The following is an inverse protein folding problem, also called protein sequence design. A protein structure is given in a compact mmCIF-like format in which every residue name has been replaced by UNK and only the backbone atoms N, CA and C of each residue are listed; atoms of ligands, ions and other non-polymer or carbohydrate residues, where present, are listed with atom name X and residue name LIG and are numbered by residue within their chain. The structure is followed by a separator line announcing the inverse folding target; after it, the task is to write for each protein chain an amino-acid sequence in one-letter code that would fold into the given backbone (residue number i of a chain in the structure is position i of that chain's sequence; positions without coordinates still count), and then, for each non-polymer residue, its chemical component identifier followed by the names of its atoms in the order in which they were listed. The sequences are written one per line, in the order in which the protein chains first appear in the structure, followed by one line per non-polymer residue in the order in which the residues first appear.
data_IF_103935652085
#
_entry.id   IF_103935652085
#
_cell.length_a   1.000
_cell.length_b   1.000
_cell.length_c   1.000
_cell.angle_alpha   90.00
_cell.angle_beta   90.00
_cell.angle_gamma   90.00
#
_symmetry.space_group_name_H-M   'P 1'
#
loop_
_entity.id
_entity.type
_entity.pdbx_description
1 polymer ?
#
# COMPACT_ATOMS: atom_id res chain seq x y z
N UNK A 1 -67.92 -5.15 -33.73
CA UNK A 1 -67.60 -5.63 -32.27
C UNK A 1 -65.95 -5.02 -32.76
N UNK A 2 -65.63 -4.54 -32.15
CA UNK A 2 -64.40 -3.84 -31.81
C UNK A 2 -63.65 -4.41 -31.08
N UNK A 3 -62.33 -5.14 -31.22
CA UNK A 3 -61.28 -6.16 -30.25
C UNK A 3 -60.54 -4.94 -30.08
N UNK A 4 -60.73 -4.37 -28.75
CA UNK A 4 -59.62 -3.79 -28.35
C UNK A 4 -58.24 -4.33 -28.09
N UNK A 5 -57.15 -4.27 -28.57
CA UNK A 5 -55.71 -4.96 -28.37
C UNK A 5 -55.13 -3.59 -27.57
N UNK A 6 -55.17 -4.68 -26.05
CA UNK A 6 -54.20 -3.93 -24.57
C UNK A 6 -53.13 -4.28 -25.16
N UNK A 7 -52.20 -3.26 -25.51
CA UNK A 7 -51.07 -3.07 -26.30
C UNK A 7 -49.89 -2.91 -24.76
N UNK A 8 -49.39 -3.73 -24.13
CA UNK A 8 -48.92 -3.64 -22.86
C UNK A 8 -47.39 -3.32 -23.27
N UNK A 9 -46.66 -2.08 -22.63
CA UNK A 9 -45.62 -1.87 -22.79
C UNK A 9 -44.44 -2.81 -21.60
N UNK A 10 -43.68 -3.62 -21.85
CA UNK A 10 -42.69 -4.42 -21.22
C UNK A 10 -41.88 -3.11 -21.08
N UNK A 11 -41.89 -2.69 -19.88
CA UNK A 11 -40.99 -1.67 -19.17
C UNK A 11 -39.10 -2.85 -18.80
N UNK A 12 -38.74 -2.88 -19.46
CA UNK A 12 -37.13 -3.50 -19.47
C UNK A 12 -36.54 -3.00 -18.33
N UNK A 13 -36.57 -2.98 -17.18
CA UNK A 13 -35.74 -2.48 -16.05
C UNK A 13 -34.37 -3.09 -16.61
N UNK A 14 -33.18 -2.39 -16.81
CA UNK A 14 -32.03 -2.33 -16.80
C UNK A 14 -31.25 -2.17 -15.57
N UNK A 15 -31.16 -3.43 -15.09
CA UNK A 15 -30.43 -3.73 -13.57
C UNK A 15 -29.09 -2.90 -13.81
N UNK A 16 -28.87 -1.72 -13.58
CA UNK A 16 -27.36 -1.63 -13.52
C UNK A 16 -26.78 -2.75 -12.33
N UNK A 17 -25.87 -3.04 -12.49
CA UNK A 17 -25.30 -3.82 -11.00
C UNK A 17 -23.95 -2.57 -11.46
N UNK A 18 -23.84 -1.58 -10.28
CA UNK A 18 -22.45 -1.18 -9.55
C UNK A 18 -21.96 -2.50 -9.09
N UNK A 19 -20.60 -2.88 -9.97
CA UNK A 19 -19.84 -3.86 -9.08
C UNK A 19 -19.00 -2.50 -8.27
N UNK A 20 -19.21 -2.40 -7.15
CA UNK A 20 -18.35 -2.16 -6.36
C UNK A 20 -16.63 -3.27 -5.88
N UNK A 21 -15.96 -2.50 -7.38
CA UNK A 21 -14.82 -3.38 -7.46
C UNK A 21 -13.78 -2.35 -6.19
N UNK A 22 -13.65 -3.22 -5.52
CA UNK A 22 -12.97 -2.98 -4.32
C UNK A 22 -11.79 -2.09 -4.71
N UNK A 23 -11.32 -1.43 -4.32
CA UNK A 23 -10.67 -0.40 -5.38
C UNK A 23 -8.98 -1.15 -4.28
N UNK A 24 -8.30 -1.90 -6.02
CA UNK A 24 -6.77 -2.47 -5.41
C UNK A 24 -5.73 -1.84 -6.13
N UNK A 25 -4.31 -1.37 -5.48
CA UNK A 25 -3.21 -0.72 -6.42
C UNK A 25 -3.43 -1.64 -7.59
N UNK A 26 -2.62 -0.77 -8.53
CA UNK A 26 -1.70 -1.89 -10.10
C UNK A 26 -0.64 -2.18 -9.65
N UNK A 27 -0.84 -3.04 -8.61
CA UNK A 27 0.51 -4.19 -8.19
C UNK A 27 0.74 -5.26 -9.08
N UNK A 28 1.62 -5.71 -9.56
CA UNK A 28 1.30 -6.94 -10.53
C UNK A 28 2.36 -8.29 -9.44
N UNK A 29 1.62 -8.79 -9.05
CA UNK A 29 2.46 -9.92 -8.30
C UNK A 29 3.76 -10.55 -8.95
N UNK A 30 4.70 -11.10 -8.38
CA UNK A 30 6.08 -11.61 -8.83
C UNK A 30 7.05 -11.26 -8.09
N UNK A 31 8.33 -11.43 -8.60
CA UNK A 31 9.60 -11.33 -7.26
C UNK A 31 9.70 -9.92 -8.29
N UNK A 32 10.46 -9.43 -7.13
CA UNK A 32 10.42 -7.81 -7.01
C UNK A 32 11.71 -7.52 -6.76
N UNK A 33 12.57 -6.94 -7.03
CA UNK A 33 14.04 -6.13 -6.07
C UNK A 33 12.96 -4.98 -5.64
N UNK A 34 13.49 -4.40 -4.67
CA UNK A 34 13.48 -3.35 -3.42
C UNK A 34 14.68 -2.98 -3.37
N UNK A 35 14.42 -1.46 -3.21
CA UNK A 35 15.89 -0.97 -3.07
C UNK A 35 15.65 0.20 -1.65
N UNK A 36 16.22 -0.13 -0.82
CA UNK A 36 15.00 1.02 0.20
C UNK A 36 16.55 1.60 0.79
N UNK A 37 16.57 2.99 0.89
CA UNK A 37 17.50 4.22 1.73
C UNK A 37 16.65 4.77 2.65
N UNK A 38 17.58 5.43 4.25
CA UNK A 38 16.97 5.86 4.92
C UNK A 38 17.40 7.31 5.49
N UNK A 39 16.84 7.88 5.47
CA UNK A 39 17.18 9.70 6.20
C UNK A 39 16.95 9.93 7.77
N UNK A 40 18.31 10.21 8.16
CA UNK A 40 17.64 11.15 9.43
C UNK A 40 17.96 12.13 9.70
N UNK A 41 16.92 13.71 9.73
CA UNK A 41 17.06 14.74 9.87
C UNK A 41 18.06 14.76 11.22
N UNK A 42 19.41 15.95 10.68
CA UNK A 42 20.27 15.95 11.74
C UNK A 42 21.17 15.03 11.91
N UNK A 43 21.82 14.04 11.10
CA UNK A 43 22.35 13.10 11.91
C UNK A 43 23.02 13.00 10.10
N UNK A 44 24.13 13.74 9.90
CA UNK A 44 25.40 13.11 8.21
C UNK A 44 25.63 11.89 8.32
N UNK A 45 25.02 11.38 8.53
CA UNK A 45 25.44 9.59 8.29
C UNK A 45 24.50 9.53 6.80
N UNK A 46 25.66 9.10 6.10
CA UNK A 46 25.18 8.26 4.75
C UNK A 46 24.81 7.14 4.73
N UNK A 47 23.97 6.61 5.41
CA UNK A 47 22.78 5.19 5.10
C UNK A 47 23.26 4.19 3.99
N UNK A 48 23.90 3.44 3.93
CA UNK A 48 23.82 2.42 2.61
C UNK A 48 22.49 2.54 2.30
N UNK A 49 22.24 2.13 1.25
CA UNK A 49 21.04 1.74 0.17
C UNK A 49 21.04 0.36 0.21
N UNK A 50 20.41 -0.23 0.41
CA UNK A 50 20.03 -1.94 0.49
C UNK A 50 19.30 -2.11 -0.37
N UNK A 51 20.01 -3.49 -0.91
CA UNK A 51 18.11 -3.93 -2.38
C UNK A 51 18.65 -5.22 -1.70
N UNK A 52 17.20 -5.65 -1.53
CA UNK A 52 16.87 -7.28 -1.82
C UNK A 52 16.01 -7.77 -2.50
N UNK A 53 15.86 -8.79 -2.64
CA UNK A 53 14.61 -9.28 -3.71
C UNK A 53 13.76 -10.78 -2.72
N UNK A 54 12.22 -10.18 -3.23
CA UNK A 54 11.59 -10.53 -2.45
C UNK A 54 10.18 -11.19 -3.17
N UNK A 55 9.41 -11.85 -3.12
CA UNK A 55 8.16 -12.43 -3.60
C UNK A 55 7.19 -10.91 -3.01
N UNK A 56 6.21 -10.75 -4.03
CA UNK A 56 5.03 -9.60 -3.54
C UNK A 56 3.75 -10.46 -4.23
N UNK A 57 2.84 -10.20 -3.43
CA UNK A 57 1.74 -10.95 -4.21
C UNK A 57 0.80 -9.46 -4.15
N UNK A 58 -0.43 -9.80 -4.66
CA UNK A 58 -1.55 -8.90 -4.93
C UNK A 58 -2.19 -8.49 -3.38
N UNK A 59 -1.74 -8.73 -2.49
CA UNK A 59 -2.24 -8.49 -1.06
C UNK A 59 -1.47 -7.96 -0.56
N UNK A 60 0.13 -7.81 -0.41
CA UNK A 60 1.13 -7.23 0.32
C UNK A 60 1.80 -5.86 -0.63
N UNK A 61 0.61 -5.43 -0.54
CA UNK A 61 0.47 -3.81 -1.11
C UNK A 61 0.97 -2.62 0.19
N UNK A 62 1.04 -2.78 1.45
CA UNK A 62 1.55 -2.34 2.72
C UNK A 62 2.79 -3.19 2.65
N UNK A 63 4.09 -2.47 2.61
CA UNK A 63 5.47 -3.00 3.16
C UNK A 63 5.34 -3.46 4.43
N UNK A 64 6.14 -4.66 4.77
CA UNK A 64 6.41 -4.70 6.09
C UNK A 64 7.56 -4.28 6.99
N UNK A 65 7.60 -3.50 7.88
CA UNK A 65 8.58 -2.68 8.19
C UNK A 65 8.74 -3.34 9.69
N UNK A 66 7.96 -4.33 10.39
CA UNK A 66 8.48 -4.70 11.73
C UNK A 66 9.67 -5.37 12.08
N UNK A 67 10.14 -5.16 13.20
CA UNK A 67 11.73 -6.33 13.27
C UNK A 67 11.13 -7.03 14.53
N UNK A 68 12.00 -7.96 14.62
CA UNK A 68 11.28 -9.09 15.93
C UNK A 68 11.50 -8.34 17.17
N UNK A 69 10.57 -8.18 18.21
CA UNK A 69 10.30 -7.84 18.98
C UNK A 69 9.66 -7.06 19.28
N UNK A 70 9.10 -6.18 17.89
CA UNK A 70 7.91 -5.15 17.94
C UNK A 70 6.60 -5.25 17.29
N UNK A 71 6.00 -4.82 17.89
CA UNK A 71 3.99 -4.87 17.80
C UNK A 71 3.88 -3.88 16.86
N UNK A 72 3.68 -3.79 15.95
CA UNK A 72 3.31 -3.05 15.06
C UNK A 72 1.92 -3.59 14.89
N UNK A 73 0.94 -2.11 14.56
CA UNK A 73 -0.36 -1.90 14.71
C UNK A 73 -0.65 -1.12 13.29
N UNK A 74 -1.40 -1.63 11.80
CA UNK A 74 -1.41 -0.65 10.82
C UNK A 74 -2.92 -0.31 11.37
N UNK A 75 -3.13 1.06 11.50
CA UNK A 75 -4.42 1.93 12.22
C UNK A 75 -5.32 2.42 11.04
N UNK A 76 -4.72 2.98 9.81
CA UNK A 76 -5.30 3.46 9.35
C UNK A 76 -4.73 2.97 7.32
N UNK A 77 -6.37 3.13 6.79
CA UNK A 77 -5.48 2.19 5.30
C UNK A 77 -6.26 3.09 4.26
N UNK A 78 -5.72 3.51 3.06
CA UNK A 78 -6.48 3.95 2.72
C UNK A 78 -6.28 3.85 0.88
N UNK A 79 -6.62 3.70 -0.40
CA UNK A 79 -6.49 3.01 -1.53
C UNK A 79 -7.13 4.26 -2.14
N UNK A 80 -6.31 4.88 -3.08
CA UNK A 80 -6.80 6.12 -3.91
C UNK A 80 -6.14 5.73 -5.03
N UNK A 81 -6.60 5.48 -6.16
CA UNK A 81 -6.39 4.70 -7.44
C UNK A 81 -5.20 4.02 -7.19
N UNK A 82 -4.00 4.34 -7.78
CA UNK A 82 -3.32 3.27 -7.75
C UNK A 82 -1.72 3.81 -5.91
N UNK A 83 -2.24 4.65 -5.47
CA UNK A 83 -1.41 5.25 -4.33
C UNK A 83 -2.28 4.98 -2.88
N UNK A 84 -1.46 4.36 -2.31
CA UNK A 84 -2.03 2.93 -0.86
C UNK A 84 -1.10 4.67 0.33
N UNK A 85 -2.09 4.61 1.17
CA UNK A 85 -1.64 5.36 2.05
C UNK A 85 -1.52 5.06 3.57
N UNK A 86 -1.12 4.47 4.80
CA UNK A 86 -1.32 3.83 5.90
C UNK A 86 -0.44 5.09 7.10
N UNK A 87 -1.68 4.67 8.15
CA UNK A 87 -0.99 5.23 8.99
C UNK A 87 -0.48 3.61 10.78
N UNK A 88 0.64 3.52 10.99
CA UNK A 88 1.13 2.49 12.18
C UNK A 88 1.49 3.29 13.31
N UNK A 89 1.45 1.89 13.93
CA UNK A 89 1.60 2.12 15.61
C UNK A 89 2.70 1.26 15.83
N UNK A 90 3.60 1.39 16.45
CA UNK A 90 4.63 0.25 17.05
C UNK A 90 5.33 0.43 18.52
N UNK A 91 5.20 -0.49 18.85
CA UNK A 91 5.57 -0.36 20.10
C UNK A 91 6.70 -1.62 20.79
N UNK A 92 7.80 -1.19 21.31
CA UNK A 92 8.73 -2.44 21.67
C UNK A 92 10.00 -1.75 23.03
N UNK A 93 10.80 -2.11 23.08
CA UNK A 93 11.28 -2.30 24.58
C UNK A 93 11.96 -0.90 24.10
N UNK A 94 12.68 0.00 22.92
CA UNK A 94 13.05 1.24 22.90
C UNK A 94 12.04 2.37 22.86
N UNK A 95 10.56 1.98 23.41
CA UNK A 95 9.58 2.80 23.85
C UNK A 95 8.54 2.90 21.84
N UNK A 96 7.85 3.64 21.36
CA UNK A 96 7.04 3.67 21.07
C UNK A 96 7.44 4.13 19.43
N UNK A 97 7.15 4.08 18.21
CA UNK A 97 7.06 4.43 16.95
C UNK A 97 5.67 4.83 16.45
N UNK A 98 5.42 6.21 15.96
CA UNK A 98 4.53 6.00 14.46
C UNK A 98 5.29 6.64 13.81
N UNK A 99 4.12 5.64 12.43
CA UNK A 99 4.16 6.50 11.07
C UNK A 99 3.16 6.20 10.38
N UNK A 100 4.02 7.12 9.51
CA UNK A 100 2.81 7.49 7.98
C UNK A 100 3.45 6.98 6.74
N UNK A 101 3.11 5.79 5.81
CA UNK A 101 3.53 5.78 4.94
C UNK A 101 2.55 6.04 3.39
N UNK A 102 3.27 6.07 2.39
CA UNK A 102 2.89 6.14 0.91
C UNK A 102 3.35 5.57 0.01
N UNK A 103 2.86 4.66 -0.95
CA UNK A 103 3.13 3.96 -1.98
C UNK A 103 2.34 4.07 -3.38
N UNK A 104 2.96 4.54 -4.66
CA UNK A 104 2.47 4.52 -5.61
C UNK A 104 2.69 3.44 -6.34
N UNK A 105 1.76 2.43 -6.86
CA UNK A 105 2.05 1.10 -7.53
C UNK A 105 1.78 1.62 -9.31
N UNK A 106 2.65 1.19 -10.13
CA UNK A 106 2.66 1.45 -12.16
C UNK A 106 2.14 -0.18 -12.02
N UNK A 107 2.08 -0.87 -11.61
CA UNK A 107 1.91 -2.46 -12.54
C UNK A 107 3.46 -3.07 -11.96
N UNK A 108 4.53 -2.66 -12.50
CA UNK A 108 6.33 -3.30 -12.45
C UNK A 108 6.94 -2.17 -11.81
N UNK A 109 6.77 -1.40 -11.26
CA UNK A 109 7.42 -0.62 -10.35
C UNK A 109 6.34 0.19 -9.41
N UNK A 110 6.94 0.13 -8.20
CA UNK A 110 6.16 1.35 -7.29
C UNK A 110 7.61 2.15 -6.77
N UNK A 111 7.23 3.49 -6.29
CA UNK A 111 8.16 4.47 -5.10
C UNK A 111 7.12 4.41 -3.81
N UNK A 112 8.00 4.51 -2.80
CA UNK A 112 7.05 5.06 -1.37
C UNK A 112 8.39 5.89 -0.29
N UNK A 113 7.23 5.97 0.44
CA UNK A 113 8.13 7.02 1.57
C UNK A 113 7.49 6.50 3.09
N UNK A 114 8.24 6.32 3.68
CA UNK A 114 7.27 5.89 5.25
C UNK A 114 8.19 6.96 6.07
N UNK A 115 7.70 7.89 6.74
CA UNK A 115 7.85 8.59 7.46
C UNK A 115 7.44 8.39 8.84
N UNK A 116 8.57 8.01 10.06
CA UNK A 116 8.85 7.32 11.09
C UNK A 116 8.82 8.50 12.49
N UNK A 117 7.84 8.45 13.43
CA UNK A 117 8.89 9.15 14.84
C UNK A 117 9.07 8.30 16.16
N UNK A 118 9.79 9.09 16.78
CA UNK A 118 10.31 7.87 17.96
C UNK A 118 9.72 8.56 18.88
N UNK A 119 9.35 7.79 20.40
CA UNK A 119 9.08 8.14 21.41
C UNK A 119 9.70 7.23 22.45
N UNK A 120 10.52 7.98 23.51
CA UNK A 120 10.35 9.46 24.31
C UNK A 120 11.66 10.52 23.13
N UNK A 121 12.51 9.49 22.99
CA UNK A 121 13.39 10.29 22.31
C UNK A 121 13.04 11.35 21.28
N UNK A 122 12.00 11.84 20.24
CA UNK A 122 11.53 12.95 19.67
C UNK A 122 12.42 12.39 18.62
N UNK A 123 13.52 11.34 18.25
CA UNK A 123 14.10 11.19 16.46
C UNK A 123 12.70 11.19 15.64
N UNK A 124 13.09 11.64 14.52
CA UNK A 124 12.55 11.14 13.13
C UNK A 124 13.29 10.68 11.80
N UNK A 125 12.67 9.38 11.23
CA UNK A 125 13.27 8.70 10.34
C UNK A 125 12.52 8.68 9.26
N UNK A 126 12.99 9.03 7.96
CA UNK A 126 12.12 9.03 6.25
C UNK A 126 12.93 7.90 5.89
N UNK A 127 11.89 6.78 5.82
CA UNK A 127 12.35 5.34 4.65
C UNK A 127 12.14 5.72 3.45
N UNK A 128 12.39 5.86 2.02
CA UNK A 128 12.57 6.09 0.51
C UNK A 128 12.31 4.61 0.41
N UNK A 129 11.58 3.96 -0.34
CA UNK A 129 11.35 2.47 -0.96
C UNK A 129 10.99 2.59 -2.36
N UNK A 130 11.77 1.45 -3.32
CA UNK A 130 11.38 1.75 -4.58
C UNK A 130 11.05 0.28 -5.42
N UNK A 131 10.25 -0.27 -6.27
CA UNK A 131 10.45 -1.60 -6.48
C UNK A 131 10.42 -1.17 -7.63
N UNK A 132 10.88 -2.82 -8.78
CA UNK A 132 10.98 -2.64 -9.68
C UNK A 132 10.15 -4.95 -9.86
N UNK A 133 9.63 -5.09 -10.85
CA UNK A 133 9.54 -6.33 -10.88
C UNK A 133 10.29 -7.09 -11.64
N UNK A 134 11.19 -8.40 -11.59
CA UNK A 134 11.92 -9.18 -12.29
C UNK A 134 11.91 -10.21 -12.96
N UNK A 135 10.09 -11.04 -12.31
CA UNK A 135 9.96 -11.75 -12.96
C UNK A 135 9.07 -12.10 -12.21
N UNK A 136 8.52 -13.84 -12.49
CA UNK A 136 7.56 -14.15 -11.29
C UNK A 136 8.41 -15.31 -10.05
N UNK A 137 7.38 -15.37 -8.99
CA UNK A 137 7.72 -15.87 -8.24
C UNK A 137 8.29 -17.49 -8.36
N UNK A 138 8.89 -17.71 -7.72
CA UNK A 138 9.45 -19.55 -7.87
C UNK A 138 8.26 -20.21 -7.15
#
# INVERSE_FOLDING_TARGET
MIRKLFVIPVFLLATVSLSLAGSKPNLKPGKWEVTTRMEMPGMQMNMPTMTHTQCITENDYIPQTSQPGEECKITKTKVSGDTVTWTMHCRGEGGEMNGTGTVTYRGDSFKGEISLSMAPSGMSMTIYTNGRRIGDCD
#
